data_IF_652137408471
#
_entry.id   IF_652137408471
#
_cell.length_a   1.000
_cell.length_b   1.000
_cell.length_c   1.000
_cell.angle_alpha   90.00
_cell.angle_beta   90.00
_cell.angle_gamma   90.00
#
_symmetry.space_group_name_H-M   'P 1'
#
loop_
_entity.id
_entity.type
_entity.pdbx_description
1 polymer ?
#
# COMPACT_ATOMS: atom_id res chain seq x y z
N UNK A 1 -2.07 26.99 -39.84
CA UNK A 1 -1.54 26.46 -38.81
C UNK A 1 -2.55 27.06 -37.46
N UNK A 2 -3.46 26.51 -37.74
CA UNK A 2 -4.66 26.98 -36.34
C UNK A 2 -5.33 25.71 -35.95
N UNK A 3 -5.09 24.40 -36.45
CA UNK A 3 -5.52 23.12 -35.57
C UNK A 3 -4.77 22.47 -34.26
N UNK A 4 -4.02 23.05 -34.37
CA UNK A 4 -2.29 22.33 -33.16
C UNK A 4 -3.08 22.92 -31.90
N UNK A 5 -3.50 23.65 -31.75
CA UNK A 5 -3.42 24.34 -30.34
C UNK A 5 -4.79 23.95 -29.53
N UNK A 6 -5.77 23.43 -30.01
CA UNK A 6 -6.99 22.07 -29.45
C UNK A 6 -5.99 20.98 -29.12
N UNK A 7 -5.11 20.20 -29.99
CA UNK A 7 -4.52 19.09 -29.45
C UNK A 7 -3.44 19.21 -28.41
N UNK A 8 -2.78 20.35 -28.30
CA UNK A 8 -1.72 20.49 -27.12
C UNK A 8 -2.99 20.86 -25.88
N UNK A 9 -3.79 21.43 -25.98
CA UNK A 9 -4.67 21.63 -24.47
C UNK A 9 -5.18 20.57 -24.25
N UNK A 10 -5.64 19.25 -25.15
CA UNK A 10 -6.43 18.37 -24.86
C UNK A 10 -5.18 17.78 -24.15
N UNK A 11 -4.06 17.78 -24.72
CA UNK A 11 -2.59 16.83 -24.37
C UNK A 11 -2.66 16.96 -22.77
N UNK A 12 -2.91 18.70 -22.06
CA UNK A 12 -2.11 19.09 -20.74
C UNK A 12 -3.82 18.54 -19.99
N UNK A 13 -4.92 18.71 -20.52
CA UNK A 13 -5.69 18.02 -19.87
C UNK A 13 -5.65 16.42 -19.43
N UNK A 14 -5.51 15.64 -19.48
CA UNK A 14 -5.43 14.09 -19.56
C UNK A 14 -3.86 14.11 -18.43
N UNK A 15 -3.27 15.02 -18.41
CA UNK A 15 -1.81 15.10 -17.04
C UNK A 15 -2.76 15.69 -15.50
N UNK A 16 -3.42 16.30 -15.80
CA UNK A 16 -4.07 16.78 -14.24
C UNK A 16 -4.94 15.69 -13.65
N UNK A 17 -5.32 14.33 -14.37
CA UNK A 17 -6.36 13.65 -13.70
C UNK A 17 -5.39 12.30 -13.06
N UNK A 18 -3.69 12.40 -13.29
CA UNK A 18 -2.75 11.96 -12.56
C UNK A 18 -2.60 11.99 -11.19
N UNK A 19 -2.80 13.08 -10.77
CA UNK A 19 -1.89 14.03 -10.05
C UNK A 19 -2.43 13.85 -8.47
N UNK A 20 -3.65 13.31 -8.37
CA UNK A 20 -4.54 12.81 -7.29
C UNK A 20 -3.55 12.78 -5.70
N UNK A 21 -2.54 12.09 -6.01
CA UNK A 21 -1.67 11.23 -4.58
C UNK A 21 -0.41 11.80 -4.47
N UNK A 22 0.35 12.96 -4.69
CA UNK A 22 1.99 12.91 -4.72
C UNK A 22 2.66 12.26 -3.50
N UNK A 23 2.00 11.99 -2.12
CA UNK A 23 2.62 11.22 -1.36
C UNK A 23 2.66 9.55 -1.25
N UNK A 24 1.46 8.92 -2.69
CA UNK A 24 1.36 7.59 -2.98
C UNK A 24 2.26 7.47 -3.94
N UNK A 25 2.92 8.31 -5.12
CA UNK A 25 3.60 8.52 -6.09
C UNK A 25 4.94 8.11 -5.51
N UNK A 26 5.02 9.14 -4.68
CA UNK A 26 6.88 9.28 -4.18
C UNK A 26 6.97 7.78 -3.36
N UNK A 27 6.14 7.43 -2.42
CA UNK A 27 6.44 5.77 -2.00
C UNK A 27 6.58 4.82 -2.82
N UNK A 28 5.58 4.70 -3.92
CA UNK A 28 5.71 3.48 -4.83
C UNK A 28 7.39 4.02 -5.51
N UNK A 29 7.70 5.05 -6.21
CA UNK A 29 8.73 5.27 -6.48
C UNK A 29 9.77 4.41 -5.40
N UNK A 30 10.06 5.19 -4.83
CA UNK A 30 10.85 4.33 -3.60
C UNK A 30 10.75 3.09 -3.24
N UNK A 31 9.27 2.46 -3.74
CA UNK A 31 9.50 0.81 -3.14
C UNK A 31 9.84 0.44 -4.33
N UNK A 32 9.47 0.75 -5.82
CA UNK A 32 10.47 0.35 -6.37
C UNK A 32 11.75 0.29 -6.77
N UNK A 33 12.71 1.31 -6.38
CA UNK A 33 14.16 1.79 -6.57
C UNK A 33 14.74 0.60 -5.47
N UNK A 34 14.08 0.57 -4.78
CA UNK A 34 14.46 -0.73 -3.47
C UNK A 34 14.55 -1.94 -3.85
N UNK A 35 13.06 -2.44 -4.43
CA UNK A 35 13.45 -3.54 -5.15
C UNK A 35 13.82 -3.93 -6.10
N UNK A 36 14.65 -3.27 -7.27
CA UNK A 36 15.29 -3.18 -8.26
C UNK A 36 16.43 -3.41 -7.37
N UNK A 37 17.21 -2.74 -6.65
CA UNK A 37 18.53 -2.74 -5.75
C UNK A 37 18.71 -4.25 -5.00
N UNK A 38 17.59 -4.53 -4.32
CA UNK A 38 17.59 -5.85 -3.74
C UNK A 38 17.37 -6.96 -4.47
N UNK A 39 16.67 -7.31 -5.71
CA UNK A 39 16.73 -8.07 -6.52
C UNK A 39 18.09 -8.34 -7.53
N UNK A 40 18.72 -7.41 -7.92
CA UNK A 40 19.89 -7.55 -9.17
C UNK A 40 18.82 -8.15 -10.07
N UNK A 41 17.78 -7.95 -10.67
CA UNK A 41 16.99 -8.81 -11.86
C UNK A 41 17.79 -8.15 -12.96
N UNK A 42 17.60 -8.99 -14.31
CA UNK A 42 18.26 -8.98 -15.50
C UNK A 42 17.29 -8.16 -16.20
N UNK A 43 17.82 -7.29 -17.14
CA UNK A 43 16.81 -6.69 -18.43
C UNK A 43 15.48 -7.69 -18.33
N UNK A 44 15.49 -9.20 -19.28
CA UNK A 44 14.68 -9.61 -19.31
C UNK A 44 13.86 -10.52 -18.01
N UNK A 45 14.60 -10.63 -17.19
CA UNK A 45 13.80 -11.01 -16.04
C UNK A 45 12.31 -9.77 -15.62
N UNK A 46 13.31 -8.12 -15.31
CA UNK A 46 12.70 -7.04 -15.28
C UNK A 46 11.59 -6.38 -16.16
N UNK A 47 11.45 -7.26 -17.28
CA UNK A 47 10.48 -6.79 -18.14
C UNK A 47 8.99 -7.43 -18.36
N UNK A 48 9.57 -8.88 -17.44
CA UNK A 48 8.75 -9.93 -17.14
C UNK A 48 7.82 -9.46 -15.82
N UNK A 49 8.72 -9.54 -14.97
CA UNK A 49 8.51 -9.04 -13.04
C UNK A 49 7.71 -7.97 -12.91
N UNK A 50 7.99 -6.68 -13.64
CA UNK A 50 7.21 -5.40 -13.18
C UNK A 50 6.20 -5.20 -13.72
N UNK A 51 5.07 -6.18 -14.99
CA UNK A 51 4.29 -6.53 -15.07
C UNK A 51 3.13 -6.89 -14.07
N UNK A 52 3.55 -8.09 -13.68
CA UNK A 52 3.03 -8.95 -12.61
C UNK A 52 2.89 -8.54 -11.06
N UNK A 53 4.06 -8.02 -10.80
CA UNK A 53 4.13 -7.35 -9.56
C UNK A 53 3.40 -6.09 -9.59
N UNK A 54 3.53 -5.29 -10.21
CA UNK A 54 2.61 -3.77 -10.23
C UNK A 54 1.22 -4.49 -10.43
N UNK A 55 0.64 -5.32 -11.22
CA UNK A 55 -0.77 -5.60 -10.87
C UNK A 55 -1.31 -5.74 -9.96
N UNK A 56 -0.78 -7.05 -9.19
CA UNK A 56 -0.35 -7.73 -7.70
C UNK A 56 -0.62 -6.98 -6.47
N UNK A 57 0.22 -5.88 -6.82
CA UNK A 57 0.59 -4.42 -5.35
C UNK A 57 -1.08 -3.16 -5.78
N UNK A 58 -1.62 -3.10 -7.15
CA UNK A 58 -3.17 -2.86 -6.91
C UNK A 58 -3.72 -3.39 -6.83
N UNK A 59 -4.05 -4.89 -6.76
CA UNK A 59 -4.87 -5.37 -6.12
C UNK A 59 -5.05 -5.61 -4.64
N UNK A 60 -3.46 -5.71 -4.58
CA UNK A 60 -3.42 -5.44 -2.97
C UNK A 60 -3.76 -4.00 -2.37
N UNK A 61 -3.60 -2.69 -3.14
CA UNK A 61 -3.92 -2.03 -2.74
C UNK A 61 -5.81 -1.81 -2.31
N UNK A 62 -6.30 -2.45 -3.58
CA UNK A 62 -7.75 -2.57 -3.54
C UNK A 62 -8.06 -3.06 -2.36
N UNK A 63 -7.55 -4.07 -2.57
CA UNK A 63 -8.10 -5.20 -0.91
C UNK A 63 -7.62 -4.51 0.45
N UNK A 64 -6.85 -3.54 0.29
CA UNK A 64 -6.28 -2.89 1.84
C UNK A 64 -7.45 -1.65 1.88
N UNK A 65 -7.81 -0.85 0.82
CA UNK A 65 -8.80 0.17 0.74
C UNK A 65 -10.28 -0.53 1.21
N UNK A 66 -10.46 -1.68 1.09
CA UNK A 66 -11.82 -2.22 1.26
C UNK A 66 -12.10 -2.53 2.85
N UNK A 67 -10.54 -2.81 3.23
CA UNK A 67 -10.10 -3.61 4.37
C UNK A 67 -10.65 -2.15 5.25
N UNK A 68 -9.77 -0.86 4.99
CA UNK A 68 -9.82 0.21 5.71
C UNK A 68 -11.26 0.90 5.54
N UNK A 69 -12.18 0.56 4.89
CA UNK A 69 -13.28 1.18 4.73
C UNK A 69 -14.48 0.19 5.50
N UNK A 70 -14.45 -0.59 5.59
CA UNK A 70 -14.69 -1.37 6.30
C UNK A 70 -14.54 -1.24 8.05
N UNK A 71 -13.56 -1.35 8.40
CA UNK A 71 -13.17 -0.76 9.70
C UNK A 71 -13.20 0.63 10.28
N UNK A 72 -13.59 1.29 9.49
CA UNK A 72 -13.67 3.06 9.42
C UNK A 72 -15.32 2.77 9.78
N UNK A 73 -16.48 2.05 9.20
CA UNK A 73 -17.67 2.04 9.30
C UNK A 73 -17.66 1.45 10.63
N UNK A 74 -17.14 0.35 11.09
CA UNK A 74 -17.39 0.12 11.89
C UNK A 74 -16.56 0.77 13.40
N UNK A 75 -16.06 1.46 13.35
CA UNK A 75 -15.53 2.51 14.04
C UNK A 75 -16.75 3.83 14.30
N UNK A 76 -17.09 4.05 13.51
CA UNK A 76 -17.99 5.15 13.61
C UNK A 76 -19.44 4.79 13.84
N UNK A 77 -20.26 3.32 13.77
CA UNK A 77 -21.44 2.92 13.91
C UNK A 77 -21.63 1.73 14.44
N UNK A 78 -20.20 1.09 15.71
CA UNK A 78 -20.15 -0.25 16.50
C UNK A 78 -21.71 -0.26 16.93
N UNK A 79 -21.70 0.35 18.34
CA UNK A 79 -22.83 0.03 19.15
C UNK A 79 -24.50 0.51 18.33
N UNK A 80 -24.48 0.52 16.78
CA UNK A 80 -25.69 0.61 16.29
C UNK A 80 -25.78 -0.60 15.76
N UNK A 81 -24.90 -1.43 15.70
CA UNK A 81 -24.63 -2.71 14.89
C UNK A 81 -26.09 -3.88 15.18
N UNK A 82 -27.02 -4.38 14.65
CA UNK A 82 -27.75 -5.60 14.88
C UNK A 82 -26.87 -6.66 14.78
N UNK A 83 -27.07 -8.06 15.31
CA UNK A 83 -26.53 -8.68 15.03
C UNK A 83 -26.50 -9.68 13.90
N UNK A 84 -27.44 -9.69 12.69
CA UNK A 84 -27.45 -10.01 11.78
C UNK A 84 -26.85 -9.34 10.86
N UNK A 85 -26.30 -7.63 11.22
CA UNK A 85 -25.38 -7.27 10.17
C UNK A 85 -23.95 -7.43 10.77
N UNK A 86 -23.88 -7.81 12.03
CA UNK A 86 -22.86 -8.44 12.70
C UNK A 86 -22.25 -9.30 11.61
N UNK A 87 -22.96 -10.61 11.72
CA UNK A 87 -22.96 -11.66 10.98
C UNK A 87 -22.21 -11.40 9.52
N UNK A 88 -22.87 -10.34 8.78
CA UNK A 88 -22.54 -9.75 7.22
C UNK A 88 -21.16 -9.77 7.17
N UNK A 89 -21.13 -8.43 8.42
CA UNK A 89 -19.37 -7.55 8.40
C UNK A 89 -18.77 -9.05 8.81
N UNK A 90 -18.82 -9.87 9.62
CA UNK A 90 -17.82 -10.98 9.42
C UNK A 90 -17.42 -11.24 8.57
N UNK A 91 -18.11 -12.56 7.89
CA UNK A 91 -18.23 -12.72 6.77
C UNK A 91 -17.78 -11.84 5.71
N UNK A 92 -18.04 -10.40 5.60
CA UNK A 92 -17.11 -9.70 4.39
C UNK A 92 -15.48 -9.11 4.70
N UNK A 93 -14.86 -9.72 6.52
CA UNK A 93 -14.27 -9.71 6.85
C UNK A 93 -13.45 -10.76 6.59
N UNK A 94 -14.01 -11.72 6.84
CA UNK A 94 -13.32 -13.24 6.07
C UNK A 94 -13.10 -13.37 4.93
N UNK A 95 -14.26 -13.06 4.07
CA UNK A 95 -13.75 -13.13 2.56
C UNK A 95 -12.61 -12.11 2.07
N UNK A 96 -12.54 -11.22 2.76
CA UNK A 96 -11.50 -9.59 2.45
C UNK A 96 -10.22 -10.56 2.83
N UNK A 97 -9.59 -11.32 3.75
CA UNK A 97 -8.51 -11.99 4.09
C UNK A 97 -7.90 -13.31 3.18
N UNK A 98 -9.24 -13.85 2.80
CA UNK A 98 -9.12 -15.06 2.04
C UNK A 98 -8.63 -14.79 0.54
N UNK A 99 -9.44 -13.26 0.35
CA UNK A 99 -8.82 -12.61 -1.24
C UNK A 99 -7.50 -11.96 -1.11
N UNK A 100 -7.42 -11.55 0.07
CA UNK A 100 -5.80 -11.00 0.29
C UNK A 100 -4.64 -12.51 0.51
N UNK A 101 -4.70 -13.16 0.79
CA UNK A 101 -3.94 -14.33 0.81
C UNK A 101 -3.79 -14.89 -0.34
N UNK A 102 -5.23 -15.02 -1.08
CA UNK A 102 -5.21 -15.97 -2.32
C UNK A 102 -4.57 -15.07 -3.19
N UNK A 103 -4.28 -13.90 -3.59
CA UNK A 103 -3.70 -12.90 -4.37
C UNK A 103 -2.33 -12.64 -3.91
N UNK A 104 -1.70 -12.84 -2.21
CA UNK A 104 -0.21 -12.91 -2.41
C UNK A 104 0.36 -14.41 -2.71
N UNK A 105 -0.46 -15.44 -2.82
CA UNK A 105 -0.16 -17.15 -3.18
C UNK A 105 -0.11 -16.99 -4.54
N UNK A 106 -1.16 -16.41 -4.94
CA UNK A 106 -0.76 -15.90 -6.84
C UNK A 106 0.22 -15.32 -7.33
N UNK A 107 0.74 -14.24 -7.17
CA UNK A 107 2.13 -13.38 -7.44
C UNK A 107 3.19 -14.34 -6.77
N UNK A 108 3.30 -15.33 -6.05
CA UNK A 108 4.21 -16.49 -5.66
C UNK A 108 4.45 -17.68 -7.09
N UNK A 109 3.11 -17.79 -7.17
CA UNK A 109 3.11 -18.55 -7.96
C UNK A 109 2.97 -18.06 -9.94
N UNK A 110 2.88 -17.33 -9.81
CA UNK A 110 3.08 -16.37 -11.20
C UNK A 110 4.43 -15.73 -11.49
N UNK A 111 5.40 -15.68 -10.66
CA UNK A 111 6.76 -15.56 -10.22
C UNK A 111 7.76 -16.37 -10.18
N UNK A 112 7.36 -17.76 -9.94
CA UNK A 112 8.08 -18.86 -9.78
C UNK A 112 8.06 -19.64 -11.61
N UNK A 113 7.20 -19.12 -12.30
CA UNK A 113 7.45 -19.74 -13.85
C UNK A 113 8.77 -19.16 -14.47
N UNK A 114 9.13 -17.97 -14.41
CA UNK A 114 10.32 -17.78 -14.48
C UNK A 114 11.24 -17.22 -13.98
N UNK A 115 11.13 -16.98 -12.05
CA UNK A 115 11.97 -16.42 -11.76
C UNK A 115 12.67 -17.07 -10.68
N UNK A 116 13.56 -17.21 -10.25
CA UNK A 116 14.37 -18.21 -9.29
C UNK A 116 13.84 -18.01 -7.71
N UNK A 117 13.02 -19.11 -7.26
CA UNK A 117 12.65 -19.14 -5.74
C UNK A 117 13.49 -17.93 -4.85
N UNK A 118 14.75 -18.26 -5.35
CA UNK A 118 15.93 -17.49 -4.34
C UNK A 118 15.49 -15.88 -4.05
N UNK A 119 15.10 -15.41 -5.90
CA UNK A 119 15.19 -14.25 -5.90
C UNK A 119 13.24 -13.76 -4.80
N UNK A 120 12.52 -14.84 -5.13
CA UNK A 120 11.15 -14.85 -4.93
C UNK A 120 11.25 -14.52 -3.49
N UNK A 121 11.95 -15.45 -3.00
CA UNK A 121 12.42 -14.85 -1.04
C UNK A 121 12.61 -13.88 -0.63
N UNK A 122 13.90 -13.42 -1.55
CA UNK A 122 14.31 -12.18 -1.44
C UNK A 122 13.51 -10.68 -1.42
N UNK A 123 12.37 -10.49 -2.41
CA UNK A 123 11.43 -9.78 -2.61
C UNK A 123 10.76 -9.76 -1.26
N UNK A 124 10.21 -10.79 -0.59
CA UNK A 124 9.58 -10.78 0.29
C UNK A 124 9.78 -10.62 1.37
N UNK A 125 11.48 -10.96 1.70
CA UNK A 125 12.20 -9.79 2.37
C UNK A 125 12.14 -8.01 2.43
N UNK A 126 12.86 -7.99 0.83
CA UNK A 126 12.90 -7.05 0.54
C UNK A 126 11.22 -5.69 1.06
N UNK A 127 10.57 -6.42 0.85
CA UNK A 127 9.16 -5.68 0.95
C UNK A 127 8.71 -5.50 2.22
N UNK A 128 9.05 -6.24 3.33
CA UNK A 128 9.16 -6.47 4.77
C UNK A 128 9.84 -5.32 4.95
N UNK A 129 11.38 -5.25 4.83
CA UNK A 129 12.45 -4.34 5.21
C UNK A 129 11.61 -3.19 4.77
N UNK A 130 11.54 -2.70 3.20
CA UNK A 130 10.89 -1.28 2.98
C UNK A 130 9.73 -1.13 3.89
N UNK A 131 8.71 -1.68 4.14
CA UNK A 131 7.31 -1.87 4.97
C UNK A 131 8.35 -1.37 6.27
N UNK A 132 9.29 -1.67 7.25
CA UNK A 132 9.12 -2.15 8.15
C UNK A 132 9.94 -0.24 8.48
N UNK A 133 10.94 -0.06 7.48
CA UNK A 133 11.62 1.49 7.13
C UNK A 133 10.77 2.61 6.81
N UNK A 134 9.96 2.33 6.31
CA UNK A 134 8.95 3.24 6.35
C UNK A 134 8.11 3.69 7.50
N UNK A 135 7.78 2.70 8.12
CA UNK A 135 6.97 2.27 9.55
C UNK A 135 7.81 3.49 10.65
N UNK A 136 9.37 2.79 10.68
CA UNK A 136 9.99 3.82 11.87
C UNK A 136 10.01 4.94 11.16
N UNK A 137 10.30 5.80 10.11
CA UNK A 137 10.52 7.40 9.54
C UNK A 137 9.01 7.60 9.56
N UNK A 138 7.89 7.01 9.64
CA UNK A 138 6.54 7.95 10.35
C UNK A 138 6.74 7.93 11.54
N UNK A 139 6.95 7.31 12.36
CA UNK A 139 7.12 7.37 14.10
C UNK A 139 7.79 8.34 14.36
N UNK A 140 8.98 8.32 13.96
CA UNK A 140 9.61 9.43 13.97
C UNK A 140 9.85 11.15 13.58
N UNK A 141 8.93 10.87 12.23
CA UNK A 141 8.44 12.16 12.28
C UNK A 141 7.14 12.64 13.04
N UNK A 142 6.72 11.87 13.91
CA UNK A 142 5.41 12.09 14.69
C UNK A 142 6.56 12.53 15.98
N UNK A 143 6.74 11.66 16.52
CA UNK A 143 8.03 12.40 18.00
C UNK A 143 8.16 13.47 18.04
N UNK A 144 9.00 13.97 16.99
CA UNK A 144 9.94 15.03 16.58
C UNK A 144 8.72 17.00 16.88
N UNK A 145 6.89 16.07 16.91
CA UNK A 145 6.05 17.37 17.07
C UNK A 145 5.63 17.17 18.49
N UNK A 146 6.17 16.53 18.73
CA UNK A 146 5.64 16.95 20.59
C UNK A 146 6.47 16.90 21.65
N UNK A 147 7.78 17.50 21.31
CA UNK A 147 8.91 17.66 21.99
C UNK A 147 8.88 19.58 22.34
N UNK A 148 7.98 20.27 22.44
CA UNK A 148 7.99 21.30 22.78
C UNK A 148 7.05 22.13 23.75
N UNK A 149 6.32 21.03 24.63
CA UNK A 149 5.31 21.69 25.57
C UNK A 149 5.43 20.44 26.61
N UNK A 150 6.36 19.92 26.98
CA UNK A 150 6.28 19.23 28.36
C UNK A 150 6.87 20.35 29.83
N UNK A 151 5.43 21.03 29.74
CA UNK A 151 5.91 21.50 31.35
C UNK A 151 5.59 20.51 32.27
N UNK A 152 6.27 20.21 33.30
CA UNK A 152 5.83 19.51 34.50
C UNK A 152 5.24 19.68 35.51
N UNK A 153 3.53 19.29 34.99
CA UNK A 153 3.12 18.85 36.10
C UNK A 153 2.26 17.56 36.06
N UNK A 154 2.59 16.40 36.38
CA UNK A 154 2.25 16.62 38.37
C UNK A 154 1.42 15.57 39.24
N UNK A 155 1.90 14.55 39.33
CA UNK A 155 0.52 13.45 40.34
C UNK A 155 1.03 12.36 39.88
N UNK A 156 1.96 11.62 40.36
CA UNK A 156 1.64 10.51 41.04
C UNK A 156 0.40 10.16 41.45
N UNK A 157 -0.33 9.08 41.51
CA UNK A 157 -1.33 8.61 42.65
C UNK A 157 -2.26 7.16 41.95
N UNK A 158 -2.06 6.18 42.93
CA UNK A 158 -2.59 4.95 42.12
C UNK A 158 -3.53 4.75 42.53
N UNK A 159 -4.22 3.52 41.84
CA UNK A 159 -4.74 2.39 41.73
C UNK A 159 -5.27 1.57 40.85
#
# INVERSE_FOLDING_TARGET
>A
MKQVLPILIALLFISTAFAQHPKRKKIKALKTAHITNELNLTSSEAEKFWPVYNASEEKHHQLRNESRQLRKKLKENFDAISESEAKVILQKSINLQNRMHKERNKLTTDLIQFLPAKKIILLKKAEEDFTRKLIKKFRDHRGRGTEGDMSPHGGRGPR
#
